data_IF_936216303685
#
_entry.id   IF_936216303685
#
_cell.length_a   1.000
_cell.length_b   1.000
_cell.length_c   1.000
_cell.angle_alpha   90.00
_cell.angle_beta   90.00
_cell.angle_gamma   90.00
#
_symmetry.space_group_name_H-M   'P 1'
#
loop_
_entity.id
_entity.type
_entity.pdbx_description
1 polymer ?
#
# COMPACT_ATOMS: atom_id res chain seq x y z
N UNK A 1 -5.09 -15.85 3.89
CA UNK A 1 -4.96 -16.56 4.62
C UNK A 1 -3.29 -15.82 5.12
N UNK A 2 -2.70 -15.50 6.48
CA UNK A 2 -1.60 -14.83 5.88
C UNK A 2 -0.60 -15.53 6.31
N UNK A 3 0.73 -15.66 6.05
CA UNK A 3 1.69 -16.60 5.72
C UNK A 3 2.09 -16.98 7.51
N UNK A 4 2.07 -18.05 8.11
CA UNK A 4 3.00 -18.03 9.20
C UNK A 4 4.69 -18.05 9.06
N UNK A 5 4.91 -17.26 9.63
CA UNK A 5 7.23 -17.72 9.16
C UNK A 5 7.35 -18.90 10.57
N UNK A 6 8.30 -19.18 10.51
CA UNK A 6 9.24 -19.93 11.69
C UNK A 6 9.87 -18.87 12.23
N UNK A 7 10.27 -19.22 13.71
CA UNK A 7 11.30 -17.98 14.51
C UNK A 7 12.29 -17.69 13.38
N UNK A 8 13.04 -18.86 12.75
CA UNK A 8 13.77 -18.56 12.09
C UNK A 8 14.07 -17.46 10.97
N UNK A 9 12.99 -17.83 10.32
CA UNK A 9 12.56 -16.32 9.50
C UNK A 9 11.90 -15.53 9.99
N UNK A 10 11.07 -15.58 10.96
CA UNK A 10 11.15 -14.07 11.55
C UNK A 10 12.33 -13.51 12.13
N UNK A 11 13.44 -13.96 12.67
CA UNK A 11 15.02 -13.34 12.88
C UNK A 11 15.76 -13.02 11.76
N UNK A 12 15.39 -13.76 10.62
CA UNK A 12 16.04 -13.48 9.26
C UNK A 12 15.50 -12.03 8.49
N UNK A 13 13.70 -12.21 8.51
CA UNK A 13 13.01 -11.11 8.21
C UNK A 13 13.40 -9.51 8.82
N UNK A 14 13.94 -9.29 9.85
CA UNK A 14 14.04 -8.54 11.22
C UNK A 14 15.26 -8.20 10.98
N UNK A 15 16.17 -9.03 10.08
CA UNK A 15 18.14 -9.04 9.99
C UNK A 15 17.96 -8.24 8.67
N UNK A 16 16.63 -8.29 7.38
CA UNK A 16 16.53 -8.00 6.53
C UNK A 16 15.96 -6.64 5.89
N UNK A 17 15.25 -6.11 7.34
CA UNK A 17 14.72 -4.65 7.62
C UNK A 17 15.53 -3.72 7.08
N UNK A 18 14.34 -3.00 7.01
CA UNK A 18 15.17 -1.43 6.02
C UNK A 18 14.67 -0.20 6.53
N UNK A 19 15.91 0.43 7.13
CA UNK A 19 14.97 2.02 7.75
C UNK A 19 14.50 2.82 6.31
N UNK A 20 13.16 3.23 7.22
CA UNK A 20 12.16 3.98 6.58
C UNK A 20 12.99 5.30 6.80
N UNK A 21 12.22 6.56 5.99
CA UNK A 21 12.69 7.80 6.11
C UNK A 21 11.98 8.34 7.45
N UNK A 22 11.12 7.98 8.07
CA UNK A 22 10.53 8.72 9.53
C UNK A 22 11.59 7.66 10.92
N UNK A 23 12.56 7.19 10.18
CA UNK A 23 13.20 6.19 11.41
C UNK A 23 12.98 5.15 11.56
N UNK A 24 12.22 4.34 11.39
CA UNK A 24 10.79 3.26 11.44
C UNK A 24 11.77 2.20 10.99
N UNK A 25 11.72 1.47 11.17
CA UNK A 25 12.47 -0.21 10.59
C UNK A 25 11.53 -1.25 10.53
N UNK A 26 10.29 -1.37 10.06
CA UNK A 26 9.60 -2.70 9.88
C UNK A 26 10.04 -3.45 8.65
N UNK A 27 9.87 -4.77 9.11
CA UNK A 27 9.82 -6.08 8.15
C UNK A 27 9.42 -6.10 7.11
N UNK A 28 9.78 -6.66 6.16
CA UNK A 28 9.07 -6.77 4.54
C UNK A 28 7.32 -7.42 4.88
N UNK A 29 7.50 -8.18 6.24
CA UNK A 29 5.95 -9.36 6.00
C UNK A 29 5.39 -8.34 7.11
N UNK A 30 5.69 -7.29 7.87
CA UNK A 30 5.20 -6.50 8.68
C UNK A 30 4.06 -5.30 7.76
N UNK A 31 5.33 -4.75 6.53
CA UNK A 31 4.55 -3.84 5.66
C UNK A 31 3.82 -4.69 4.32
N UNK A 32 3.96 -5.54 4.38
CA UNK A 32 3.09 -6.67 3.76
C UNK A 32 1.82 -6.71 4.22
N UNK A 33 1.51 -6.87 5.30
CA UNK A 33 0.40 -6.94 6.50
C UNK A 33 -0.23 -5.65 6.23
N UNK A 34 0.22 -4.43 6.92
CA UNK A 34 -0.11 -3.41 6.63
C UNK A 34 -0.68 -2.80 5.31
N UNK A 35 0.07 -3.30 3.95
CA UNK A 35 -0.25 -3.19 2.79
C UNK A 35 -1.92 -4.00 2.30
N UNK A 36 -2.24 -4.91 2.63
CA UNK A 36 -3.45 -5.57 2.50
C UNK A 36 -4.32 -5.00 3.29
N UNK A 37 -3.96 -4.44 4.75
CA UNK A 37 -4.99 -4.40 5.85
C UNK A 37 -5.36 -2.94 4.90
N UNK A 38 -4.73 -2.22 4.58
CA UNK A 38 -4.58 -0.46 3.89
C UNK A 38 -6.08 -0.69 2.72
N UNK A 39 -5.42 -1.70 1.77
CA UNK A 39 -6.20 -1.76 0.50
C UNK A 39 -7.57 -2.55 0.83
N UNK A 40 -8.02 -3.25 1.90
CA UNK A 40 -8.94 -3.98 2.52
C UNK A 40 -10.01 -2.91 3.21
N UNK A 41 -9.51 -1.79 4.04
CA UNK A 41 -10.13 -0.36 4.44
C UNK A 41 -10.40 0.36 3.49
N UNK A 42 -9.78 0.53 2.30
CA UNK A 42 -10.06 1.28 0.90
C UNK A 42 -11.31 0.88 0.46
N UNK A 43 -11.14 -0.68 0.01
CA UNK A 43 -12.17 -1.35 -0.32
C UNK A 43 -13.29 -1.20 0.49
N UNK A 44 -13.44 -1.41 1.64
CA UNK A 44 -14.40 -1.38 2.43
C UNK A 44 -15.52 -0.43 2.16
N UNK A 45 -14.34 1.14 2.63
CA UNK A 45 -15.12 2.16 3.04
C UNK A 45 -15.44 2.90 1.12
N UNK A 46 -15.35 2.30 0.46
CA UNK A 46 -16.45 2.50 -1.02
C UNK A 46 -17.62 2.69 -0.55
N UNK A 47 -17.96 1.81 0.38
CA UNK A 47 -19.64 1.59 0.60
C UNK A 47 -20.02 2.25 1.57
N UNK A 48 -19.41 3.07 2.20
CA UNK A 48 -19.74 4.27 2.95
C UNK A 48 -20.26 5.23 2.45
N UNK A 49 -21.04 6.44 3.46
CA UNK A 49 -20.93 7.57 3.16
C UNK A 49 -20.45 8.42 3.14
N UNK A 50 -20.04 9.30 2.45
CA UNK A 50 -18.85 10.53 2.60
C UNK A 50 -18.99 11.35 3.72
N UNK A 51 -20.19 11.17 4.54
CA UNK A 51 -20.15 11.95 5.78
C UNK A 51 -19.69 11.31 6.78
N UNK A 52 -19.78 9.50 6.61
CA UNK A 52 -19.18 9.00 7.56
C UNK A 52 -17.77 9.19 8.11
N UNK A 53 -17.42 9.85 9.42
CA UNK A 53 -16.08 10.16 10.06
C UNK A 53 -15.03 9.39 9.85
N UNK A 54 -15.75 7.95 9.66
CA UNK A 54 -14.88 6.48 9.77
C UNK A 54 -13.71 6.04 8.83
N UNK A 55 -14.24 7.11 7.43
CA UNK A 55 -13.95 6.57 5.80
C UNK A 55 -12.72 7.23 6.14
N UNK A 56 -11.74 6.55 5.14
CA UNK A 56 -10.41 7.17 4.38
C UNK A 56 -10.21 8.08 3.59
N UNK A 57 -9.79 9.25 3.65
CA UNK A 57 -9.41 10.56 2.75
C UNK A 57 -8.69 9.93 1.62
N UNK A 58 -8.88 11.00 0.65
CA UNK A 58 -7.17 10.98 -0.09
C UNK A 58 -6.10 11.16 0.00
N UNK A 59 -5.87 11.74 1.15
CA UNK A 59 -4.42 11.38 1.83
C UNK A 59 -3.91 10.23 2.63
N UNK A 60 -5.16 9.55 3.21
CA UNK A 60 -5.02 7.90 3.35
C UNK A 60 -5.02 7.34 2.15
N UNK A 61 -5.21 7.71 1.06
CA UNK A 61 -4.80 6.78 -0.40
C UNK A 61 -3.11 7.07 -0.36
N UNK A 62 -2.74 8.51 -0.24
CA UNK A 62 -0.95 8.77 -0.66
C UNK A 62 -0.56 8.21 0.30
N UNK A 63 -1.31 7.99 1.55
CA UNK A 63 -0.17 7.32 2.90
C UNK A 63 -0.19 5.66 2.57
N UNK A 64 -1.06 5.14 1.94
CA UNK A 64 -1.04 3.99 1.84
C UNK A 64 -0.27 3.37 0.12
N UNK A 65 -0.32 4.33 -0.31
CA UNK A 65 0.66 4.31 -1.51
C UNK A 65 2.71 4.90 -1.27
N UNK A 66 2.64 5.66 -0.56
CA UNK A 66 4.07 5.19 0.33
C UNK A 66 4.53 3.94 1.41
N UNK A 67 3.48 3.59 1.88
CA UNK A 67 3.10 2.31 2.51
C UNK A 67 3.73 1.41 1.31
N UNK A 68 3.26 1.10 0.27
CA UNK A 68 3.46 0.41 -1.24
C UNK A 68 4.84 0.49 -1.58
N UNK A 69 5.62 2.20 -1.56
CA UNK A 69 6.91 2.00 -2.27
C UNK A 69 7.48 1.69 -0.83
N UNK A 70 7.38 1.44 0.35
CA UNK A 70 8.47 1.11 1.68
C UNK A 70 8.55 -0.31 0.95
N UNK A 71 6.95 -1.11 0.96
CA UNK A 71 6.75 -2.59 0.67
C UNK A 71 8.03 -3.07 -0.06
N UNK A 72 7.77 -2.04 -1.32
CA UNK A 72 8.78 -2.79 -2.63
C UNK A 72 10.55 -2.37 -2.13
N UNK A 73 10.46 -1.33 -1.57
CA UNK A 73 12.05 -1.22 -1.13
C UNK A 73 12.18 -2.70 -0.37
N UNK A 74 11.71 -3.32 0.87
CA UNK A 74 12.02 -4.24 1.70
C UNK A 74 11.83 -5.11 1.13
N UNK A 75 10.85 -5.37 0.03
CA UNK A 75 10.66 -7.04 -1.04
C UNK A 75 12.01 -6.86 -1.61
N UNK A 76 12.97 -5.77 -1.89
CA UNK A 76 14.04 -5.35 -2.89
C UNK A 76 15.20 -5.38 -2.26
N UNK A 77 15.09 -5.54 -0.97
CA UNK A 77 16.33 -5.95 -0.17
C UNK A 77 16.70 -7.42 0.28
N UNK A 78 15.02 -8.00 0.28
CA UNK A 78 14.91 -9.16 1.26
C UNK A 78 15.28 -10.22 0.18
N UNK A 79 16.12 -11.53 0.85
CA UNK A 79 16.71 -12.58 0.31
C UNK A 79 15.53 -13.49 -0.43
N UNK A 80 16.23 -13.71 -1.59
CA UNK A 80 14.98 -14.62 -2.54
C UNK A 80 13.96 -15.87 -1.91
N UNK A 81 14.66 -16.74 -0.70
CA UNK A 81 13.59 -17.10 -0.64
C UNK A 81 12.41 -16.64 0.63
N UNK A 82 12.32 -15.82 0.63
CA UNK A 82 11.90 -14.72 1.98
C UNK A 82 11.18 -13.96 0.63
N UNK A 83 11.45 -13.55 -0.04
CA UNK A 83 10.89 -12.79 -1.02
C UNK A 83 9.82 -13.41 -1.79
N UNK A 84 10.42 -14.58 -2.38
CA UNK A 84 9.00 -15.96 -2.81
C UNK A 84 7.57 -16.17 -1.92
N UNK A 85 8.45 -16.55 -0.49
CA UNK A 85 7.14 -16.60 0.15
C UNK A 85 6.05 -15.44 0.64
N UNK A 86 6.84 -13.98 0.26
CA UNK A 86 5.85 -13.05 0.28
C UNK A 86 5.35 -12.66 -0.53
N UNK A 87 5.60 -13.42 -2.11
CA UNK A 87 5.00 -12.78 -3.20
C UNK A 87 3.44 -12.88 -3.61
N UNK A 88 3.02 -14.32 -2.73
CA UNK A 88 1.73 -14.42 -3.23
C UNK A 88 0.66 -13.54 -2.02
N UNK A 89 0.65 -13.34 -0.85
CA UNK A 89 0.46 -12.13 -0.30
C UNK A 89 0.56 -10.87 -0.93
N UNK A 90 2.05 -10.39 -0.95
CA UNK A 90 1.75 -8.92 -1.45
C UNK A 90 0.98 -8.89 -3.31
N UNK A 91 1.03 -9.89 -3.78
CA UNK A 91 -0.15 -10.17 -4.80
C UNK A 91 -1.15 -10.22 -5.36
N UNK A 92 -1.99 -10.52 -4.29
CA UNK A 92 -3.45 -10.78 -3.85
C UNK A 92 -3.77 -9.95 -2.98
N UNK A 93 -2.80 -8.65 -2.48
CA UNK A 93 -3.41 -7.81 -1.66
C UNK A 93 -3.37 -6.87 -3.22
N UNK A 94 -2.09 -6.42 -4.13
CA UNK A 94 -2.32 -5.64 -5.11
C UNK A 94 -2.76 -6.15 -6.31
N UNK A 95 -3.31 -7.17 -6.36
CA UNK A 95 -4.96 -7.82 -7.21
C UNK A 95 -6.04 -7.35 -6.56
N UNK A 96 -6.34 -7.65 -5.27
CA UNK A 96 -7.50 -6.58 -4.78
C UNK A 96 -7.40 -5.05 -5.02
N UNK A 97 -6.51 -4.70 -4.76
CA UNK A 97 -6.25 -2.93 -5.14
C UNK A 97 -6.39 -2.31 -6.86
N UNK A 98 -6.05 -3.59 -7.40
CA UNK A 98 -6.45 -3.56 -9.26
C UNK A 98 -8.23 -3.78 -8.82
N UNK A 99 -8.52 -4.20 -8.62
CA UNK A 99 -10.13 -4.76 -8.79
C UNK A 99 -11.08 -3.70 -8.65
N UNK A 100 -10.79 -3.01 -7.72
CA UNK A 100 -11.71 -1.54 -7.19
C UNK A 100 -11.07 -0.20 -7.44
N UNK A 101 -10.13 0.17 -8.29
CA UNK A 101 -9.00 1.09 -8.69
C UNK A 101 -9.07 0.89 -9.87
N UNK A 102 -9.17 2.15 -10.58
CA UNK A 102 -8.84 2.86 -12.25
C UNK A 102 -7.38 3.39 -12.38
N UNK A 103 -7.43 3.09 -13.45
CA UNK A 103 -6.03 4.18 -14.10
C UNK A 103 -6.30 5.53 -13.84
N UNK A 104 -4.99 6.47 -13.19
CA UNK A 104 -5.39 7.84 -13.83
C UNK A 104 -3.98 7.77 -13.82
N UNK A 105 -3.63 9.67 -14.47
CA UNK A 105 -2.71 10.18 -14.12
C UNK A 105 -1.24 10.05 -13.75
N UNK A 106 -1.85 9.92 -12.45
CA UNK A 106 -1.32 10.23 -10.92
C UNK A 106 -0.88 11.42 -10.85
N UNK A 107 -1.46 12.54 -11.62
CA UNK A 107 -1.39 13.88 -11.17
C UNK A 107 -2.33 14.50 -10.02
N UNK A 108 -3.43 13.94 -9.89
CA UNK A 108 -3.61 14.49 -8.83
C UNK A 108 -3.35 13.93 -7.23
N UNK A 109 -3.18 12.49 -7.12
CA UNK A 109 -2.49 11.70 -6.34
C UNK A 109 -1.18 12.51 -5.66
N UNK A 110 -0.19 12.25 -6.79
CA UNK A 110 1.13 13.14 -6.81
C UNK A 110 1.27 14.59 -6.36
N UNK A 111 -0.20 15.42 -6.46
CA UNK A 111 -0.42 16.62 -6.20
C UNK A 111 -0.58 16.53 -4.58
N UNK A 112 -1.29 15.81 -4.22
CA UNK A 112 -2.13 15.53 -3.01
C UNK A 112 -0.98 15.16 -2.30
N UNK A 113 0.35 13.86 -2.55
CA UNK A 113 1.08 13.21 -1.82
C UNK A 113 2.39 14.70 -1.49
N UNK A 114 2.70 15.37 -2.75
CA UNK A 114 3.35 16.30 -2.65
C UNK A 114 4.59 15.91 -3.19
N UNK A 115 4.64 15.03 -4.25
CA UNK A 115 5.49 14.07 -5.02
C UNK A 115 5.45 14.22 -6.48
N UNK A 116 6.44 14.11 -6.98
CA UNK A 116 6.76 13.44 -8.48
C UNK A 116 6.32 12.21 -8.59
N UNK A 117 5.42 11.72 -9.13
CA UNK A 117 4.98 10.45 -9.82
C UNK A 117 5.94 9.33 -10.75
N UNK A 118 6.58 10.25 -11.49
CA UNK A 118 7.51 9.93 -12.90
C UNK A 118 8.53 9.09 -11.79
N UNK A 119 8.83 7.69 -12.44
CA UNK A 119 9.69 6.60 -11.97
C UNK A 119 9.31 5.64 -10.28
N UNK A 120 8.26 6.30 -10.34
CA UNK A 120 7.38 5.37 -8.86
C UNK A 120 6.60 4.25 -9.81
N UNK A 121 6.20 3.46 -8.67
CA UNK A 121 5.60 1.99 -8.96
C UNK A 121 3.94 2.27 -8.97
N UNK A 122 3.66 1.13 -9.76
CA UNK A 122 2.59 1.53 -10.87
C UNK A 122 1.25 1.99 -10.09
N UNK A 123 1.21 1.16 -9.02
CA UNK A 123 0.03 2.05 -7.79
C UNK A 123 -0.06 3.43 -7.11
N UNK A 124 0.33 4.49 -8.35
CA UNK A 124 0.52 5.60 -8.01
C UNK A 124 -0.33 6.29 -8.88
N UNK A 125 -0.62 5.54 -10.30
CA UNK A 125 -1.58 5.81 -10.98
C UNK A 125 -2.40 5.12 -11.28
N UNK A 126 -3.18 5.08 -9.87
CA UNK A 126 -4.78 4.25 -9.40
C UNK A 126 -5.12 4.75 -8.71
N UNK A 127 -6.62 5.20 -8.46
CA UNK A 127 -7.39 5.83 -7.65
C UNK A 127 -8.95 4.71 -7.50
N UNK A 128 -9.23 4.85 -6.65
CA UNK A 128 -10.63 4.56 -6.18
C UNK A 128 -11.41 4.71 -7.44
N UNK A 129 -12.29 3.75 -8.28
CA UNK A 129 -13.67 3.97 -9.02
C UNK A 129 -14.76 4.88 -8.61
N UNK A 130 -14.64 4.54 -7.24
CA UNK A 130 -16.42 5.05 -6.78
C UNK A 130 -16.09 5.12 -5.26
N UNK A 131 -17.10 5.71 -4.34
CA UNK A 131 -17.03 5.78 -3.11
C UNK A 131 -16.55 7.33 -2.80
N UNK A 132 -16.34 7.63 -1.10
CA UNK A 132 -15.84 9.11 -0.58
C UNK A 132 -14.08 9.46 -1.20
N UNK A 133 -13.67 9.32 -1.45
CA UNK A 133 -12.08 9.49 -2.03
C UNK A 133 -12.41 9.95 -3.52
N UNK A 134 -13.33 9.70 -4.32
CA UNK A 134 -13.42 9.92 -5.57
C UNK A 134 -14.11 11.28 -5.59
N UNK A 135 -15.13 11.82 -4.17
CA UNK A 135 -15.30 13.09 -4.15
C UNK A 135 -14.46 13.99 -3.77
N UNK A 136 -13.44 13.64 -2.99
CA UNK A 136 -12.45 14.30 -2.32
C UNK A 136 -11.86 14.83 -3.66
N UNK A 137 -11.18 13.33 -4.62
CA UNK A 137 -10.20 14.06 -5.78
C UNK A 137 -10.96 14.80 -6.70
N UNK A 138 -12.53 14.71 -6.74
CA UNK A 138 -13.16 15.83 -7.58
C UNK A 138 -13.09 17.33 -7.24
N UNK A 139 -12.34 17.63 -5.99
CA UNK A 139 -12.17 18.92 -5.60
C UNK A 139 -10.65 19.56 -5.92
N UNK A 140 -10.25 18.88 -6.83
CA UNK A 140 -8.57 18.76 -7.49
C UNK A 140 -8.62 18.77 -8.76
#
# INVERSE_FOLDING_TARGET
>A
MMLEFTEDERAALAADAVALPDGSTPDAATLAVAWAKHVSKLDADRALPYTDRSVWTEHDLAGSLFLRDNLERALTALRPALRERLADDVRAADEQFRSFTVEDSGRKIGFIAGVDVAGRGWWWFRVPKDGPIVQDLASY
#
